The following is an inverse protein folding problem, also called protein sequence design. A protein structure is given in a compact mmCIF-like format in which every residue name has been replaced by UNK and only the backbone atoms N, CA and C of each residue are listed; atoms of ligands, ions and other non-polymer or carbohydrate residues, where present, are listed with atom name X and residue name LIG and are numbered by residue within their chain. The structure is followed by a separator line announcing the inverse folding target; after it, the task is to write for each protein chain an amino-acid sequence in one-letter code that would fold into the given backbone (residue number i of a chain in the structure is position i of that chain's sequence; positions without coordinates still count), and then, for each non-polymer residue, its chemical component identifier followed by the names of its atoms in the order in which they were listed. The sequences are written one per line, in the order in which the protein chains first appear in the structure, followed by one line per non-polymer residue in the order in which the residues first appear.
data_IF_994748270178
#
_entry.id   IF_994748270178
#
_cell.length_a   1.000
_cell.length_b   1.000
_cell.length_c   1.000
_cell.angle_alpha   90.00
_cell.angle_beta   90.00
_cell.angle_gamma   90.00
#
_symmetry.space_group_name_H-M   'P 1'
#
loop_
_entity.id
_entity.type
_entity.pdbx_description
1 polymer ?
#
# COMPACT_ATOMS: atom_id res chain seq x y z
N UNK A 1 22.25 -4.97 -22.24
CA UNK A 1 21.60 -3.65 -23.41
C UNK A 1 20.49 -3.03 -23.40
N UNK A 2 19.55 -1.69 -23.21
CA UNK A 2 18.58 -1.56 -23.91
C UNK A 2 18.23 -1.16 -24.87
N UNK A 3 17.06 -1.80 -25.96
CA UNK A 3 17.32 -1.59 -27.25
C UNK A 3 15.99 -0.55 -27.45
N UNK A 4 16.49 0.32 -28.46
CA UNK A 4 15.61 1.08 -28.90
C UNK A 4 14.27 0.76 -29.93
N UNK A 5 14.06 -0.70 -30.40
CA UNK A 5 13.38 -0.97 -30.76
C UNK A 5 11.80 -1.14 -30.98
N UNK A 6 11.53 -0.75 -29.86
CA UNK A 6 10.49 -0.69 -29.06
C UNK A 6 9.69 0.80 -28.71
N UNK A 7 10.59 1.68 -29.34
CA UNK A 7 10.73 3.20 -28.80
C UNK A 7 9.33 3.47 -29.89
N UNK A 8 8.21 3.99 -29.74
CA UNK A 8 7.44 4.84 -30.42
C UNK A 8 8.17 5.79 -31.09
N UNK A 9 9.66 6.62 -30.99
CA UNK A 9 9.39 7.68 -31.08
C UNK A 9 10.96 7.61 -32.58
N UNK A 10 10.98 5.92 -32.63
CA UNK A 10 11.85 5.10 -33.55
C UNK A 10 10.94 5.41 -34.92
N UNK A 11 11.58 6.17 -36.23
CA UNK A 11 11.20 5.64 -37.43
C UNK A 11 12.39 5.76 -38.15
N UNK A 12 11.98 4.32 -39.02
CA UNK A 12 13.25 4.18 -39.79
C UNK A 12 14.66 4.41 -39.58
N UNK A 13 15.23 3.93 -38.63
CA UNK A 13 16.19 4.13 -37.82
C UNK A 13 16.44 5.93 -37.28
N UNK A 14 16.03 6.15 -37.22
CA UNK A 14 15.45 8.14 -36.54
C UNK A 14 15.01 7.88 -35.40
N UNK A 15 15.77 8.80 -34.71
CA UNK A 15 14.85 9.39 -32.97
C UNK A 15 14.27 10.22 -33.43
N UNK A 16 12.73 10.90 -33.62
CA UNK A 16 11.93 11.87 -33.99
C UNK A 16 12.61 12.78 -32.62
N UNK A 17 13.26 12.46 -31.51
CA UNK A 17 13.69 13.46 -30.56
C UNK A 17 14.53 14.33 -30.37
N UNK A 18 15.52 13.74 -31.41
CA UNK A 18 16.88 14.51 -32.24
C UNK A 18 18.32 13.44 -31.33
N UNK A 19 18.07 12.74 -30.84
CA UNK A 19 19.07 11.58 -30.26
C UNK A 19 19.52 10.78 -31.51
N UNK A 20 21.33 10.68 -31.90
CA UNK A 20 21.97 10.09 -32.59
C UNK A 20 21.53 9.00 -32.14
N UNK A 21 21.45 7.96 -32.53
CA UNK A 21 21.12 6.25 -32.66
C UNK A 21 22.09 5.69 -33.35
N UNK A 22 23.28 5.05 -32.90
CA UNK A 22 23.92 3.78 -33.51
C UNK A 22 23.13 2.30 -33.43
N UNK A 23 23.48 2.23 -35.13
CA UNK A 23 23.07 0.57 -35.02
C UNK A 23 24.00 -0.27 -34.73
N UNK A 24 23.52 -1.82 -34.17
CA UNK A 24 23.87 -2.58 -33.82
C UNK A 24 24.13 -4.10 -34.55
N UNK A 25 26.01 -3.80 -34.39
CA UNK A 25 26.36 -4.96 -35.62
C UNK A 25 25.55 -6.40 -35.53
N UNK A 26 25.52 -6.97 -34.04
CA UNK A 26 25.22 -8.03 -34.09
C UNK A 26 23.91 -8.69 -33.81
N UNK A 27 22.87 -7.54 -33.57
CA UNK A 27 21.29 -7.99 -33.24
C UNK A 27 21.00 -7.04 -34.14
N UNK A 28 19.62 -7.11 -34.95
CA UNK A 28 18.91 -6.11 -35.67
C UNK A 28 18.45 -5.07 -34.68
N UNK A 29 18.91 -3.95 -34.58
CA UNK A 29 18.08 -3.22 -33.36
C UNK A 29 19.07 -1.87 -33.05
N UNK A 30 18.72 -1.01 -32.57
CA UNK A 30 19.25 0.30 -32.22
C UNK A 30 19.70 0.56 -30.84
N UNK A 31 20.88 0.76 -30.51
CA UNK A 31 21.64 1.63 -29.00
C UNK A 31 20.85 2.68 -28.55
N UNK A 32 20.25 1.95 -27.21
CA UNK A 32 19.81 3.27 -27.19
C UNK A 32 20.53 4.37 -26.38
N UNK A 33 20.20 5.86 -26.53
CA UNK A 33 21.18 7.20 -25.89
C UNK A 33 20.82 6.95 -24.49
N UNK A 34 22.57 7.05 -23.79
CA UNK A 34 21.91 6.96 -21.84
C UNK A 34 20.70 7.89 -21.92
N UNK A 35 20.83 9.15 -22.33
CA UNK A 35 20.22 10.83 -21.72
C UNK A 35 18.19 10.25 -22.80
N UNK A 36 17.99 9.47 -23.28
CA UNK A 36 17.01 8.63 -23.80
C UNK A 36 15.96 8.74 -22.39
N UNK A 37 15.17 9.56 -21.75
CA UNK A 37 14.45 8.80 -20.75
C UNK A 37 12.91 8.93 -20.76
N UNK A 38 12.44 9.12 -22.16
CA UNK A 38 10.65 8.73 -22.41
C UNK A 38 10.32 7.01 -22.18
N UNK A 39 10.94 6.02 -22.28
CA UNK A 39 10.49 4.77 -22.00
C UNK A 39 10.61 5.09 -20.61
N UNK A 40 11.87 5.60 -19.70
CA UNK A 40 11.38 5.50 -18.55
C UNK A 40 9.73 5.66 -17.94
N UNK A 41 9.26 6.47 -18.46
CA UNK A 41 7.93 7.76 -18.40
C UNK A 41 6.88 6.77 -17.92
N UNK A 42 7.18 5.55 -19.84
CA UNK A 42 5.49 5.12 -19.92
C UNK A 42 5.86 3.81 -19.21
N UNK A 43 6.80 3.07 -18.68
CA UNK A 43 7.03 2.39 -18.49
C UNK A 43 6.84 2.48 -16.67
N UNK A 44 7.26 3.54 -16.10
CA UNK A 44 6.89 3.85 -14.68
C UNK A 44 5.11 4.25 -14.50
N UNK A 45 4.99 4.46 -15.42
CA UNK A 45 3.10 5.11 -15.59
C UNK A 45 2.46 3.69 -15.53
N UNK A 46 3.21 3.24 -16.66
CA UNK A 46 1.93 1.64 -16.53
C UNK A 46 2.27 0.97 -14.90
N UNK A 47 3.56 0.60 -14.14
CA UNK A 47 4.02 0.39 -12.98
C UNK A 47 3.26 0.43 -11.77
N UNK A 48 2.56 2.04 -12.01
CA UNK A 48 1.99 3.12 -10.95
C UNK A 48 0.57 2.59 -11.11
N UNK A 49 -0.02 2.53 -11.91
CA UNK A 49 -1.40 1.76 -12.09
C UNK A 49 -1.67 0.40 -11.96
N UNK A 50 -1.00 -0.19 -12.21
CA UNK A 50 -1.07 -1.68 -11.71
C UNK A 50 -1.77 -1.87 -10.44
N UNK A 51 -2.95 -2.99 -10.86
CA UNK A 51 -3.48 -3.50 -9.41
C UNK A 51 -2.40 -3.71 -7.53
N UNK A 52 -1.10 -4.46 -8.33
CA UNK A 52 -0.31 -4.97 -7.43
C UNK A 52 0.05 -3.49 -6.62
N UNK A 53 0.42 -2.71 -7.80
CA UNK A 53 1.04 -1.16 -7.07
C UNK A 53 -0.34 -0.50 -6.10
N UNK A 54 -1.44 -0.33 -6.47
CA UNK A 54 -2.40 0.15 -5.71
C UNK A 54 -2.94 -0.69 -4.26
N UNK A 55 -2.71 -2.09 -4.59
CA UNK A 55 -2.92 -2.89 -2.92
C UNK A 55 -1.83 -2.35 -2.53
N UNK A 56 -0.43 -2.33 -2.97
CA UNK A 56 0.59 -1.77 -1.65
C UNK A 56 0.23 -0.65 -1.57
N UNK A 57 -0.02 0.60 -2.25
CA UNK A 57 0.16 1.89 -1.60
C UNK A 57 -1.20 1.87 -0.76
N UNK A 58 -2.41 1.48 -0.59
CA UNK A 58 -3.29 0.98 0.06
C UNK A 58 -3.17 0.49 1.84
N UNK A 59 -2.34 -0.75 1.51
CA UNK A 59 -1.84 -1.14 2.45
C UNK A 59 -0.59 -0.56 3.32
N UNK A 60 -0.06 0.86 2.88
CA UNK A 60 1.07 1.27 3.19
C UNK A 60 0.20 2.44 4.03
N UNK A 61 -0.65 3.37 3.23
CA UNK A 61 -1.49 4.14 3.97
C UNK A 61 -2.39 3.85 4.81
N UNK A 62 -3.07 2.26 4.86
CA UNK A 62 -3.95 2.11 5.69
C UNK A 62 -3.12 1.54 6.90
N UNK A 63 -2.11 0.80 6.97
CA UNK A 63 -1.01 1.10 8.10
C UNK A 63 -0.08 2.11 8.31
N UNK A 64 -0.23 3.62 8.05
CA UNK A 64 0.04 4.94 8.43
C UNK A 64 -1.39 5.32 9.59
N UNK A 65 -2.34 5.15 9.05
CA UNK A 65 -3.67 5.99 9.43
C UNK A 65 -3.84 4.66 11.10
N UNK A 66 -3.61 3.24 10.79
CA UNK A 66 -3.74 2.66 11.90
C UNK A 66 -2.94 3.03 12.97
N UNK A 67 -1.24 3.43 12.93
CA UNK A 67 -0.35 3.87 13.83
C UNK A 67 -0.30 5.27 14.03
N UNK A 68 -1.08 6.12 12.87
CA UNK A 68 -1.66 7.31 13.76
C UNK A 68 -1.91 7.35 15.12
N UNK A 69 -2.51 6.44 16.06
CA UNK A 69 -3.02 6.44 16.80
C UNK A 69 -2.11 6.93 17.81
N UNK A 70 -0.64 6.46 17.76
CA UNK A 70 0.26 7.31 18.76
C UNK A 70 0.98 6.63 19.97
N UNK A 71 0.15 5.51 20.00
CA UNK A 71 0.68 4.48 20.93
C UNK A 71 -0.10 2.98 21.08
N UNK A 72 0.69 1.89 21.56
CA UNK A 72 -0.14 0.88 21.60
C UNK A 72 -1.25 0.60 22.09
N UNK A 73 -2.41 0.27 21.59
CA UNK A 73 -3.45 0.08 22.38
C UNK A 73 -4.22 -1.18 23.26
N UNK A 74 -3.03 -1.89 23.04
CA UNK A 74 -3.15 -3.05 24.50
C UNK A 74 -2.27 -2.66 25.38
N UNK A 75 -1.43 -1.85 25.52
CA UNK A 75 -0.01 -1.51 26.62
C UNK A 75 -0.20 -0.31 27.41
N UNK A 76 -0.62 0.53 26.43
CA UNK A 76 -0.34 1.85 26.26
C UNK A 76 0.98 2.63 26.30
N UNK A 77 2.05 1.92 25.51
CA UNK A 77 3.19 2.42 25.59
C UNK A 77 3.74 3.07 24.04
N UNK A 78 4.65 3.98 23.74
CA UNK A 78 4.37 5.17 23.16
C UNK A 78 6.17 4.99 22.47
N UNK A 79 5.95 5.85 21.22
CA UNK A 79 7.30 6.06 20.81
C UNK A 79 7.93 7.23 21.47
N UNK A 80 9.34 7.11 21.87
CA UNK A 80 10.54 6.28 21.20
C UNK A 80 10.96 4.89 22.12
N UNK A 81 9.79 4.80 23.10
CA UNK A 81 10.32 3.36 23.76
C UNK A 81 9.67 1.99 23.36
N UNK A 82 8.75 2.56 22.36
CA UNK A 82 8.29 0.90 21.54
C UNK A 82 7.88 1.65 20.07
N UNK A 83 8.25 0.61 19.26
CA UNK A 83 8.03 0.82 17.79
C UNK A 83 6.59 0.06 17.58
N UNK A 84 5.41 0.99 17.04
CA UNK A 84 4.22 0.43 16.57
C UNK A 84 4.17 -0.26 15.75
N UNK A 85 3.09 -0.77 14.83
CA UNK A 85 2.84 -2.06 13.89
C UNK A 85 1.44 -1.91 14.14
N UNK A 86 0.66 -1.82 12.90
CA UNK A 86 -0.46 -1.76 12.46
C UNK A 86 -1.01 -3.27 12.29
N UNK A 87 -1.81 -3.53 13.09
CA UNK A 87 -2.26 -5.08 13.05
C UNK A 87 -3.64 -5.04 12.44
N UNK A 88 -4.27 -6.29 11.74
CA UNK A 88 -5.45 -6.48 11.55
C UNK A 88 -6.27 -7.16 12.39
N UNK A 89 -7.50 -7.23 12.60
CA UNK A 89 -8.16 -7.79 13.66
C UNK A 89 -8.30 -8.99 12.68
N UNK A 90 -9.31 -8.58 11.76
CA UNK A 90 -9.60 -9.68 10.52
C UNK A 90 -8.34 -9.64 9.86
N UNK A 91 -7.79 -11.15 9.04
CA UNK A 91 -6.68 -10.97 8.46
C UNK A 91 -7.05 -10.38 7.16
N UNK A 92 -6.07 -10.10 6.55
CA UNK A 92 -5.87 -9.00 5.36
C UNK A 92 -6.19 -9.64 4.04
N UNK A 93 -6.42 -11.24 4.10
CA UNK A 93 -7.01 -11.97 3.25
C UNK A 93 -8.56 -11.57 2.59
N UNK A 94 -9.34 -11.29 3.63
CA UNK A 94 -10.29 -10.86 3.78
C UNK A 94 -10.33 -9.35 3.12
N UNK A 95 -10.48 -9.39 1.54
CA UNK A 95 -10.34 -8.30 0.87
C UNK A 95 -11.61 -6.92 1.09
N UNK A 96 -12.90 -7.45 1.88
CA UNK A 96 -13.85 -6.48 1.74
C UNK A 96 -13.29 -5.86 3.47
N UNK A 97 -12.63 -6.03 4.09
CA UNK A 97 -12.12 -5.32 5.40
C UNK A 97 -10.42 -5.10 5.28
N UNK A 98 -9.70 -5.49 4.18
CA UNK A 98 -8.40 -5.45 4.25
C UNK A 98 -7.94 -4.05 4.40
N UNK A 99 -8.28 -3.20 4.00
CA UNK A 99 -8.36 -1.26 3.99
C UNK A 99 -9.17 -0.35 4.59
N UNK A 100 -10.04 -1.34 5.87
CA UNK A 100 -10.89 -0.86 6.41
C UNK A 100 -10.02 -0.47 7.32
N UNK A 101 -9.92 0.91 8.40
CA UNK A 101 -9.58 1.40 9.54
C UNK A 101 -10.28 0.68 10.86
N UNK A 102 -11.70 0.99 10.43
CA UNK A 102 -12.25 -0.33 11.51
C UNK A 102 -11.77 -1.33 12.16
N UNK A 103 -10.79 -2.15 10.63
CA UNK A 103 -10.24 -3.50 10.86
C UNK A 103 -8.64 -3.31 11.37
N UNK A 104 -8.49 -2.71 12.26
CA UNK A 104 -7.23 -1.93 12.66
C UNK A 104 -6.55 -1.63 14.10
N UNK A 105 -5.71 -2.33 14.53
CA UNK A 105 -5.04 -2.00 15.70
C UNK A 105 -3.44 -1.60 15.98
N UNK A 106 -4.15 -0.92 16.71
CA UNK A 106 -2.12 -0.32 16.73
C UNK A 106 -1.51 -0.63 17.62
N UNK A 107 -0.11 -1.35 17.78
CA UNK A 107 0.25 -2.67 18.48
C UNK A 107 1.70 -2.11 18.63
N UNK A 108 2.31 -2.64 19.86
CA UNK A 108 3.87 -2.30 19.30
C UNK A 108 4.31 -3.87 19.30
N UNK A 109 5.74 -3.34 18.95
CA UNK A 109 6.32 -4.98 18.89
C UNK A 109 6.35 -6.08 19.30
N UNK A 110 5.99 -5.82 20.79
CA UNK A 110 6.17 -7.21 21.45
C UNK A 110 4.75 -7.59 21.81
N UNK A 111 3.35 -6.69 22.03
CA UNK A 111 2.25 -7.24 22.01
C UNK A 111 1.71 -7.65 20.43
N UNK A 112 2.01 -7.05 19.22
CA UNK A 112 1.93 -7.53 17.67
C UNK A 112 2.17 -9.26 17.56
N UNK A 113 3.70 -9.04 18.19
CA UNK A 113 4.52 -10.63 17.81
C UNK A 113 3.96 -11.81 19.05
N UNK A 114 3.67 -11.25 20.39
CA UNK A 114 3.54 -12.48 21.45
C UNK A 114 1.64 -12.52 21.13
N UNK A 115 1.44 -11.09 21.68
CA UNK A 115 -0.26 -11.25 21.72
C UNK A 115 -1.12 -11.25 20.76
N UNK A 116 -0.85 -10.59 19.87
CA UNK A 116 -1.75 -10.41 18.40
C UNK A 116 -1.00 -11.72 17.68
N UNK A 117 -0.15 -12.81 17.27
CA UNK A 117 0.43 -13.82 16.56
C UNK A 117 0.25 -14.92 16.99
N UNK A 118 0.51 -15.36 18.63
CA UNK A 118 0.80 -15.96 19.59
C UNK A 118 -0.61 -16.32 20.42
N UNK A 119 -0.70 -15.83 21.37
CA UNK A 119 -1.85 -15.76 21.68
C UNK A 119 -3.29 -15.14 21.62
N UNK A 120 -3.47 -15.75 20.40
CA UNK A 120 -4.93 -15.39 19.53
C UNK A 120 -5.87 -15.27 20.58
N UNK A 121 -6.18 -16.12 21.29
CA UNK A 121 -7.53 -16.24 22.01
C UNK A 121 -7.25 -14.79 23.18
N UNK A 122 -6.76 -14.64 23.37
CA UNK A 122 -6.55 -13.70 24.57
C UNK A 122 -6.66 -12.32 24.58
N UNK A 123 -6.17 -12.25 22.94
CA UNK A 123 -6.22 -11.14 22.01
C UNK A 123 -6.98 -10.69 21.57
N UNK A 124 -8.11 -11.86 21.55
CA UNK A 124 -9.33 -11.75 20.34
C UNK A 124 -10.45 -11.51 21.89
N UNK A 125 -10.40 -11.87 22.77
CA UNK A 125 -10.68 -11.96 23.84
C UNK A 125 -10.83 -9.93 24.57
N UNK A 126 -9.85 -9.61 24.53
CA UNK A 126 -9.09 -8.12 24.61
C UNK A 126 -9.63 -7.30 23.45
N UNK A 127 -9.82 -7.88 22.08
CA UNK A 127 -9.89 -7.34 20.97
C UNK A 127 -12.07 -6.88 21.03
N UNK A 128 -12.33 -8.04 21.87
CA UNK A 128 -13.85 -7.85 22.00
C UNK A 128 -14.42 -7.09 23.32
N UNK A 129 -13.52 -7.19 24.59
CA UNK A 129 -13.95 -6.10 25.63
C UNK A 129 -13.62 -4.75 25.26
N UNK A 130 -12.46 -4.04 24.01
CA UNK A 130 -12.03 -3.18 24.00
C UNK A 130 -13.03 -2.58 23.07
N UNK A 131 -14.08 -2.95 22.07
CA UNK A 131 -14.36 -2.64 20.50
C UNK A 131 -16.59 -3.22 21.01
N UNK A 132 -16.63 -4.01 21.41
CA UNK A 132 -17.95 -4.08 22.07
C UNK A 132 -18.02 -5.90 20.50
N UNK A 133 -19.29 -6.57 21.57
CA UNK A 133 -19.54 -7.88 20.44
C UNK A 133 -20.11 -7.41 19.25
N UNK A 134 -21.07 -6.43 19.03
CA UNK A 134 -21.72 -5.85 17.68
C UNK A 134 -20.48 -5.40 17.22
N UNK A 135 -19.90 -4.39 17.43
CA UNK A 135 -18.84 -4.17 16.05
C UNK A 135 -17.74 -4.87 16.09
N UNK A 136 -17.36 -6.45 16.38
CA UNK A 136 -17.06 -7.35 15.94
C UNK A 136 -17.82 -8.53 14.90
N UNK A 137 -18.96 -8.35 15.34
CA UNK A 137 -19.98 -8.85 14.64
C UNK A 137 -19.83 -8.30 13.39
N UNK A 138 -20.19 -7.25 13.20
CA UNK A 138 -20.07 -6.26 11.95
C UNK A 138 -19.09 -6.17 11.11
N UNK A 139 -18.02 -6.08 11.93
CA UNK A 139 -16.77 -6.29 11.23
C UNK A 139 -16.18 -7.84 10.72
N UNK A 140 -16.88 -8.80 11.30
CA UNK A 140 -16.97 -10.23 11.35
C UNK A 140 -18.03 -10.60 9.93
N UNK A 141 -19.21 -10.03 9.90
CA UNK A 141 -20.03 -10.25 8.51
C UNK A 141 -19.24 -9.11 7.45
N UNK A 142 -19.30 -8.54 7.63
CA UNK A 142 -18.06 -7.38 6.69
C UNK A 142 -16.84 -8.26 5.98
N UNK A 143 -16.01 -9.22 6.33
CA UNK A 143 -15.26 -9.35 6.40
C UNK A 143 -15.56 -10.74 5.63
N UNK A 144 -16.17 -11.50 5.81
CA UNK A 144 -17.21 -12.52 4.92
C UNK A 144 -17.67 -12.50 3.68
N UNK A 145 -18.14 -11.24 3.95
CA UNK A 145 -18.72 -10.60 2.41
C UNK A 145 -17.12 -11.20 1.47
N UNK A 146 -18.24 -10.97 0.03
CA UNK A 146 -17.39 -11.09 -1.25
C UNK A 146 -16.82 -9.43 -1.61
N UNK A 147 -16.00 -8.70 -1.75
CA UNK A 147 -15.76 -8.24 -2.28
C UNK A 147 -14.38 -7.80 -3.71
N UNK A 148 -14.76 -7.19 -4.68
CA UNK A 148 -13.77 -6.93 -5.71
C UNK A 148 -13.83 -5.54 -5.87
N UNK A 149 -12.46 -4.96 -5.90
CA UNK A 149 -12.38 -3.39 -6.12
C UNK A 149 -12.01 -2.90 -7.39
N UNK A 150 -12.51 -2.15 -7.89
CA UNK A 150 -12.31 -1.83 -9.58
C UNK A 150 -10.94 -0.68 -8.91
N UNK A 151 -10.17 -0.41 -9.82
CA UNK A 151 -9.06 0.25 -10.34
C UNK A 151 -9.57 1.85 -9.27
N UNK A 152 -11.14 2.36 -9.86
CA UNK A 152 -11.47 3.64 -9.82
C UNK A 152 -11.40 3.96 -8.60
N UNK A 153 -12.34 2.70 -7.21
CA UNK A 153 -12.15 2.20 -6.16
C UNK A 153 -11.38 2.47 -5.35
N UNK A 154 -10.30 1.33 -5.93
CA UNK A 154 -9.07 1.51 -5.25
C UNK A 154 -8.18 3.23 -4.99
N UNK A 155 -8.29 3.52 -5.92
CA UNK A 155 -7.98 5.46 -6.10
C UNK A 155 -8.47 6.34 -5.20
N UNK A 156 -9.93 5.96 -5.09
CA UNK A 156 -10.47 6.56 -4.15
C UNK A 156 -10.34 6.84 -2.87
N UNK A 157 -10.11 5.08 -2.64
CA UNK A 157 -10.00 4.73 -0.87
C UNK A 157 -8.59 5.29 -0.89
N UNK A 158 -7.21 5.30 -1.42
CA UNK A 158 -5.88 5.98 -1.46
C UNK A 158 -6.51 7.73 -1.50
N UNK A 159 -7.09 8.17 -2.04
CA UNK A 159 -7.32 9.63 -1.90
C UNK A 159 -7.92 9.95 -0.26
N UNK A 160 -8.69 8.88 0.33
CA UNK A 160 -9.49 8.69 1.14
C UNK A 160 -8.63 8.57 2.19
N UNK A 161 -7.83 7.67 2.27
CA UNK A 161 -6.73 7.51 3.17
C UNK A 161 -5.82 8.65 3.35
N UNK A 162 -5.13 9.10 2.38
CA UNK A 162 -4.29 10.39 2.52
C UNK A 162 -5.20 11.92 3.53
N UNK A 163 -6.53 12.02 3.02
CA UNK A 163 -6.85 13.17 3.21
C UNK A 163 -7.33 12.84 4.95
N UNK A 164 -7.71 11.83 5.40
CA UNK A 164 -7.49 11.41 6.90
C UNK A 164 -6.09 11.64 7.55
N UNK A 165 -4.85 10.86 6.88
CA UNK A 165 -3.66 11.30 7.29
C UNK A 165 -3.40 12.89 7.50
N UNK A 166 -3.79 13.56 6.13
CA UNK A 166 -3.74 15.10 6.54
C UNK A 166 -4.35 16.05 7.54
N UNK A 167 -5.91 15.57 7.89
CA UNK A 167 -6.53 15.82 8.70
C UNK A 167 -5.96 15.23 10.72
N UNK A 168 -5.11 14.75 10.35
CA UNK A 168 -4.73 13.35 11.73
C UNK A 168 -3.48 14.60 11.77
N UNK A 169 -2.39 14.87 10.92
CA UNK A 169 -1.20 15.91 11.44
C UNK A 169 -2.02 17.38 11.56
N UNK A 170 -3.00 18.11 10.76
CA UNK A 170 -3.29 19.14 11.73
C UNK A 170 -3.98 19.37 12.57
N UNK A 171 -4.87 18.21 12.76
CA UNK A 171 -5.48 18.15 14.29
C UNK A 171 -4.26 18.38 15.37
N UNK A 172 -3.10 18.17 14.97
CA UNK A 172 -1.99 17.93 16.30
C UNK A 172 -2.00 16.85 16.93
N UNK A 173 -2.70 15.63 16.75
CA UNK A 173 -2.50 14.38 17.17
C UNK A 173 -1.68 13.50 16.98
N UNK A 174 0.36 13.90 16.76
CA UNK A 174 1.10 13.25 16.68
C UNK A 174 2.39 14.28 17.13
#
# INVERSE_FOLDING_TARGET
MRKCDYCKWLDNGTCKKGFQIEPFEKLSGYKRPKNCTKKQESVTKKKHNSDSWLNKQLDKLWSEVVRSKGECELCGRKPPEVVLHAHHIFSRRWYSTRWDIKNGVCLCTGDHLYKAHKDIQEFSDWVQSKYGVDYIDELRQKAHSTADFTKEEKLEMIEKLKNCLTLIKESGSI
#
